data_IF_621906438588
#
_entry.id   IF_621906438588
#
_cell.length_a   1.000
_cell.length_b   1.000
_cell.length_c   1.000
_cell.angle_alpha   90.00
_cell.angle_beta   90.00
_cell.angle_gamma   90.00
#
_symmetry.space_group_name_H-M   'P 1'
#
loop_
_entity.id
_entity.type
_entity.pdbx_description
1 polymer ?
#
# COMPACT_ATOMS: atom_id res chain seq x y z
N UNK A 1 -13.36 -14.35 -0.07
CA UNK A 1 -12.19 -14.94 -0.47
C UNK A 1 -10.97 -14.54 0.05
N UNK A 2 -9.86 -15.35 0.08
CA UNK A 2 -8.77 -14.92 0.80
C UNK A 2 -8.13 -14.81 -0.58
N UNK A 3 -6.92 -13.50 0.56
CA UNK A 3 -6.45 -13.05 -0.17
C UNK A 3 -4.94 -14.04 -1.41
N UNK A 4 -4.72 -15.53 -1.00
CA UNK A 4 -3.82 -16.14 -1.69
C UNK A 4 -4.61 -16.90 -2.91
N UNK A 5 -5.93 -16.89 -2.67
CA UNK A 5 -7.04 -17.25 -3.66
C UNK A 5 -6.69 -16.22 -4.99
N UNK A 6 -7.13 -15.07 -4.38
CA UNK A 6 -6.92 -13.65 -5.40
C UNK A 6 -5.32 -13.72 -6.29
N UNK A 7 -4.89 -13.85 -5.62
CA UNK A 7 -2.95 -14.07 -5.67
C UNK A 7 -3.04 -15.13 -6.84
N UNK A 8 -3.33 -16.19 -6.94
CA UNK A 8 -3.18 -17.29 -7.49
C UNK A 8 -4.13 -17.35 -8.78
N UNK A 9 -5.38 -16.17 -8.71
CA UNK A 9 -5.83 -16.08 -10.08
C UNK A 9 -6.03 -15.17 -11.27
N UNK A 10 -5.47 -13.68 -10.23
CA UNK A 10 -5.29 -12.65 -11.36
C UNK A 10 -4.37 -12.07 -10.76
N UNK A 11 -3.25 -12.23 -10.24
CA UNK A 11 -1.89 -11.47 -10.18
C UNK A 11 -1.82 -10.73 -10.53
N UNK A 12 -1.30 -9.44 -10.21
CA UNK A 12 -0.32 -8.90 -11.12
C UNK A 12 0.68 -7.53 -10.28
N UNK A 13 1.94 -8.25 -9.79
CA UNK A 13 2.52 -7.14 -9.68
C UNK A 13 3.26 -5.98 -10.17
N UNK A 14 3.39 -5.09 -9.43
CA UNK A 14 4.05 -3.98 -9.43
C UNK A 14 5.37 -3.88 -8.28
N UNK A 15 6.94 -4.35 -8.48
CA UNK A 15 8.05 -4.18 -7.69
C UNK A 15 8.67 -2.96 -8.34
N UNK A 16 9.52 -2.38 -7.16
CA UNK A 16 9.81 -1.39 -7.36
C UNK A 16 11.10 -1.45 -8.29
N UNK A 17 11.09 0.27 -8.86
CA UNK A 17 12.04 0.39 -10.42
C UNK A 17 11.77 1.25 -10.79
N UNK A 18 12.29 1.70 -12.12
CA UNK A 18 12.00 2.45 -13.02
C UNK A 18 11.05 2.40 -14.06
N UNK A 19 10.70 1.38 -14.00
CA UNK A 19 9.26 0.68 -15.43
C UNK A 19 7.99 0.57 -14.48
N UNK A 20 7.63 1.47 -13.32
CA UNK A 20 6.23 0.63 -12.65
C UNK A 20 5.04 1.61 -13.20
N UNK A 21 5.28 2.89 -13.81
CA UNK A 21 4.02 3.44 -14.57
C UNK A 21 3.99 2.73 -15.67
N UNK A 22 4.86 1.67 -16.41
CA UNK A 22 4.39 0.65 -17.42
C UNK A 22 3.74 -0.72 -16.83
N UNK A 23 4.10 -0.88 -15.86
CA UNK A 23 3.58 -1.91 -14.94
C UNK A 23 2.40 -1.79 -14.87
N UNK A 24 2.19 -0.64 -14.08
CA UNK A 24 0.71 0.02 -13.48
C UNK A 24 -0.47 -0.14 -14.88
N UNK A 25 -0.05 0.49 -15.74
CA UNK A 25 -0.63 0.59 -17.16
C UNK A 25 -0.77 -0.51 -18.19
N UNK A 26 0.02 -1.53 -17.83
CA UNK A 26 -0.10 -3.18 -18.61
C UNK A 26 -1.30 -4.02 -17.49
N UNK A 27 -1.07 -4.09 -15.73
CA UNK A 27 -1.80 -4.26 -15.15
C UNK A 27 -3.29 -3.79 -15.71
N UNK A 28 -3.81 -2.64 -15.68
CA UNK A 28 -5.09 -2.11 -15.93
C UNK A 28 -5.98 -2.48 -17.21
N UNK A 29 -4.72 -2.70 -18.55
CA UNK A 29 -5.21 -3.42 -19.54
C UNK A 29 -5.54 -4.94 -19.29
N UNK A 30 -5.09 -5.58 -18.38
CA UNK A 30 -5.68 -6.55 -18.13
C UNK A 30 -6.66 -6.71 -17.32
N UNK A 31 -7.33 -5.58 -16.59
CA UNK A 31 -8.40 -5.79 -15.39
C UNK A 31 -8.46 -6.34 -14.49
N UNK A 32 -7.38 -6.61 -13.64
CA UNK A 32 -6.93 -7.69 -12.99
C UNK A 32 -7.98 -7.26 -11.70
N UNK A 33 -8.31 -8.20 -10.59
CA UNK A 33 -9.50 -8.16 -9.27
C UNK A 33 -8.47 -7.44 -8.19
N UNK A 34 -7.29 -7.81 -8.64
CA UNK A 34 -6.50 -7.08 -7.57
C UNK A 34 -4.79 -6.89 -8.13
N UNK A 35 -4.59 -5.64 -7.63
CA UNK A 35 -3.36 -5.36 -7.93
C UNK A 35 -2.13 -5.60 -6.64
N UNK A 36 -1.48 -6.14 -6.95
CA UNK A 36 -0.23 -6.62 -5.72
C UNK A 36 0.77 -5.31 -6.41
N UNK A 37 0.88 -4.81 -5.53
CA UNK A 37 1.89 -3.86 -5.68
C UNK A 37 3.62 -3.83 -3.77
N UNK A 38 4.30 -4.29 -3.99
CA UNK A 38 5.49 -5.06 -3.24
C UNK A 38 6.69 -4.08 -3.47
N UNK A 39 6.46 -3.49 -1.96
CA UNK A 39 7.78 -2.44 -2.24
C UNK A 39 8.00 -1.43 -3.33
N UNK A 40 6.62 -0.99 -4.09
CA UNK A 40 6.60 -0.21 -5.26
C UNK A 40 7.67 1.19 -4.94
N UNK A 41 7.94 2.00 -4.08
CA UNK A 41 8.73 3.04 -4.07
C UNK A 41 9.98 2.84 -3.55
N UNK A 42 10.05 1.31 -3.48
CA UNK A 42 11.76 1.71 -2.56
C UNK A 42 12.52 1.67 -3.29
N UNK A 43 12.58 2.02 -4.58
CA UNK A 43 14.13 2.16 -5.22
C UNK A 43 13.33 3.87 -6.12
N UNK A 44 12.81 4.47 -5.55
CA UNK A 44 12.44 5.75 -6.57
C UNK A 44 12.87 7.12 -5.78
N UNK A 45 13.24 8.10 -6.13
CA UNK A 45 13.05 9.37 -5.46
C UNK A 45 12.20 9.91 -4.91
N UNK A 46 11.58 11.34 -4.22
CA UNK A 46 10.79 11.12 -3.81
C UNK A 46 9.65 12.15 -4.35
N UNK A 47 10.26 12.45 -5.58
CA UNK A 47 9.12 13.11 -6.80
C UNK A 47 8.69 11.85 -7.43
N UNK A 48 9.49 10.84 -7.82
CA UNK A 48 8.76 9.69 -8.64
C UNK A 48 8.03 9.03 -7.50
N UNK A 49 8.22 9.08 -6.29
CA UNK A 49 7.33 8.33 -5.38
C UNK A 49 6.52 8.91 -5.25
N UNK A 50 6.45 10.35 -4.85
CA UNK A 50 4.60 10.99 -4.93
C UNK A 50 3.92 10.85 -6.14
N UNK A 51 4.50 11.01 -7.14
CA UNK A 51 3.91 10.34 -8.53
C UNK A 51 3.23 9.22 -8.68
N UNK A 52 3.93 7.68 -8.63
CA UNK A 52 3.43 6.91 -8.18
C UNK A 52 2.37 6.51 -7.67
N UNK A 53 2.32 7.21 -5.87
CA UNK A 53 1.11 6.95 -5.19
C UNK A 53 -0.01 7.81 -5.60
N UNK A 54 0.36 9.11 -6.16
CA UNK A 54 -1.00 9.65 -6.58
C UNK A 54 -1.07 8.69 -7.59
N UNK A 55 -0.62 8.38 -8.12
CA UNK A 55 -1.14 7.62 -9.62
C UNK A 55 -2.35 6.29 -8.83
N UNK A 56 -1.61 5.36 -7.79
CA UNK A 56 -2.19 4.79 -7.55
C UNK A 56 -3.53 4.99 -6.38
N UNK A 57 -3.66 6.06 -6.16
CA UNK A 57 -4.94 6.69 -5.80
C UNK A 57 -5.88 7.03 -6.60
N UNK A 58 -5.41 7.52 -8.02
CA UNK A 58 -6.14 7.69 -9.30
C UNK A 58 -7.18 6.34 -9.46
N UNK A 59 -6.12 5.43 -9.41
CA UNK A 59 -6.38 4.21 -9.73
C UNK A 59 -7.33 3.38 -8.90
N UNK A 60 -7.10 3.66 -7.77
CA UNK A 60 -7.96 2.91 -6.52
C UNK A 60 -9.39 4.00 -6.95
N UNK A 61 -9.67 5.17 -6.69
CA UNK A 61 -10.50 5.78 -6.93
C UNK A 61 -11.46 5.49 -7.88
N UNK A 62 -10.95 4.89 -8.94
CA UNK A 62 -11.61 4.33 -10.07
C UNK A 62 -12.23 3.04 -10.28
N UNK A 63 -12.22 2.11 -8.76
CA UNK A 63 -12.40 0.92 -8.84
C UNK A 63 -11.60 0.09 -8.55
N UNK A 64 -10.72 -0.08 -8.91
CA UNK A 64 -9.69 -1.09 -8.68
C UNK A 64 -9.30 -1.05 -6.95
N UNK A 65 -9.12 -2.23 -6.76
CA UNK A 65 -8.35 -2.87 -5.47
C UNK A 65 -6.99 -3.06 -5.55
N UNK A 66 -5.99 -2.28 -4.60
CA UNK A 66 -4.31 -2.57 -4.64
C UNK A 66 -4.35 -2.65 -3.65
N UNK A 67 -3.63 -3.51 -3.26
CA UNK A 67 -2.71 -4.46 -2.01
C UNK A 67 -1.43 -4.07 -2.10
N UNK A 68 -0.70 -3.20 -1.39
CA UNK A 68 0.33 -2.54 -1.40
C UNK A 68 0.78 -3.35 0.10
N UNK A 69 2.35 -3.70 -0.09
CA UNK A 69 2.91 -4.22 0.96
C UNK A 69 4.42 -3.72 0.94
N UNK A 70 4.55 -2.65 1.94
CA UNK A 70 5.71 -1.45 2.26
C UNK A 70 5.90 -1.65 3.76
N UNK A 71 7.57 -0.96 3.84
CA UNK A 71 8.19 -0.53 5.37
C UNK A 71 7.74 1.30 5.22
N UNK A 72 7.38 1.41 4.27
CA UNK A 72 7.65 3.01 4.49
C UNK A 72 5.94 3.50 4.57
N UNK A 73 6.43 4.21 6.25
CA UNK A 73 5.10 5.10 6.62
C UNK A 73 4.36 6.01 5.28
N UNK A 74 5.26 6.78 5.05
CA UNK A 74 4.92 7.42 3.70
C UNK A 74 3.58 7.06 2.65
N UNK A 75 3.92 5.97 2.48
CA UNK A 75 3.56 4.89 1.15
C UNK A 75 2.53 4.57 1.74
N UNK A 76 2.38 3.76 2.87
CA UNK A 76 1.12 3.35 3.81
C UNK A 76 0.01 4.51 4.39
N UNK A 77 0.47 5.85 4.34
CA UNK A 77 -0.47 7.08 4.63
C UNK A 77 -1.28 7.28 3.32
N UNK A 78 -1.34 7.12 2.20
CA UNK A 78 -1.62 6.85 1.30
C UNK A 78 -3.21 6.00 1.00
N UNK A 79 -3.07 4.90 1.92
CA UNK A 79 -4.01 4.22 1.94
C UNK A 79 -5.36 3.89 2.58
N UNK A 80 -6.19 3.44 2.13
CA UNK A 80 -7.54 3.62 2.99
C UNK A 80 -7.75 2.28 3.94
N UNK A 81 -6.80 1.56 4.15
CA UNK A 81 -7.06 0.53 5.16
C UNK A 81 -5.64 0.23 5.78
N UNK A 82 -4.88 0.10 6.68
CA UNK A 82 -3.44 -0.11 7.44
C UNK A 82 -3.31 -1.48 8.00
N UNK A 83 -2.92 -2.70 7.14
CA UNK A 83 -3.15 -3.65 8.29
C UNK A 83 -1.32 -3.70 8.83
N UNK A 84 -1.32 -4.30 10.08
CA UNK A 84 0.11 -4.26 10.48
C UNK A 84 0.22 -6.00 10.45
N UNK A 85 1.16 -6.61 9.96
CA UNK A 85 1.42 -8.42 10.15
C UNK A 85 2.71 -8.20 11.09
N UNK A 86 2.85 -8.90 11.83
CA UNK A 86 3.95 -9.73 12.69
C UNK A 86 4.00 -10.95 12.55
N UNK A 87 4.94 -11.50 12.10
CA UNK A 87 5.30 -13.33 11.93
C UNK A 87 4.45 -13.86 11.34
N UNK A 88 3.75 -13.21 10.11
CA UNK A 88 2.19 -13.72 9.42
C UNK A 88 0.88 -13.35 10.02
N UNK A 89 0.56 -12.53 10.76
CA UNK A 89 -0.40 -12.46 11.47
C UNK A 89 -1.13 -11.00 11.16
N UNK A 90 -2.02 -10.33 10.93
CA UNK A 90 -2.47 -9.31 11.40
C UNK A 90 -2.77 -9.08 12.56
N UNK A 91 -1.77 -7.89 13.43
CA UNK A 91 -2.29 -7.92 15.12
C UNK A 91 -2.95 -6.60 15.34
N UNK A 92 -2.64 -5.43 14.61
CA UNK A 92 -3.53 -4.21 14.36
C UNK A 92 -4.36 -4.07 13.32
N UNK A 93 -4.94 -3.62 12.81
CA UNK A 93 -5.10 -2.06 11.50
C UNK A 93 -5.86 -0.80 11.70
N UNK A 94 -5.96 -0.07 11.36
CA UNK A 94 -6.07 1.48 11.02
C UNK A 94 -7.00 1.25 9.93
N UNK A 95 -8.42 2.02 9.88
CA UNK A 95 -8.69 2.44 9.08
C UNK A 95 -8.92 4.41 8.50
N UNK A 96 -8.52 4.93 7.69
CA UNK A 96 -8.53 6.38 7.45
C UNK A 96 -9.60 6.47 7.81
N UNK A 97 -10.67 6.20 7.49
CA UNK A 97 -12.16 7.54 7.40
C UNK A 97 -11.85 8.78 6.97
N UNK A 98 -11.97 9.74 7.85
CA UNK A 98 -11.84 11.12 6.99
C UNK A 98 -10.34 12.01 7.72
N UNK A 99 -9.56 10.67 8.18
CA UNK A 99 -8.42 11.44 8.00
C UNK A 99 -7.68 12.13 6.82
N UNK A 100 -6.84 12.94 7.01
CA UNK A 100 -6.32 13.35 5.37
C UNK A 100 -4.51 12.60 5.60
N UNK A 101 -3.88 12.40 4.31
CA UNK A 101 -2.65 11.75 4.36
C UNK A 101 -1.61 12.10 5.41
N UNK A 102 -1.79 13.18 6.05
CA UNK A 102 -0.53 13.71 7.17
C UNK A 102 -1.24 13.13 8.34
N UNK A 103 -2.76 13.30 8.57
CA UNK A 103 -3.32 12.49 9.80
C UNK A 103 -2.87 11.29 10.25
N UNK A 104 -3.22 10.22 8.65
CA UNK A 104 -2.91 9.03 8.66
C UNK A 104 -1.17 8.61 8.99
N UNK A 105 -0.40 9.08 8.33
CA UNK A 105 0.79 9.51 8.86
C UNK A 105 1.05 9.51 10.01
N UNK A 106 0.67 10.23 10.69
CA UNK A 106 0.85 10.64 12.19
C UNK A 106 0.23 9.23 13.48
N UNK A 107 -0.48 9.10 12.82
CA UNK A 107 -1.30 7.89 13.29
C UNK A 107 -0.11 6.46 13.31
N UNK A 108 0.00 5.95 11.93
CA UNK A 108 0.85 5.11 12.05
C UNK A 108 2.02 5.31 12.39
N UNK A 109 2.77 6.45 12.38
CA UNK A 109 4.05 6.29 12.82
C UNK A 109 4.21 6.46 14.17
N UNK A 110 2.69 6.53 14.90
CA UNK A 110 2.82 6.92 16.71
C UNK A 110 2.34 5.17 16.73
N UNK A 111 1.72 4.60 16.23
CA UNK A 111 1.38 2.83 16.22
C UNK A 111 2.36 2.54 16.32
N UNK A 112 3.70 2.45 15.18
CA UNK A 112 4.65 1.58 15.06
C UNK A 112 5.57 1.83 16.58
N UNK A 113 5.66 3.13 17.03
CA UNK A 113 6.29 3.56 18.23
C UNK A 113 5.42 2.51 19.16
N UNK A 114 4.49 2.70 19.67
CA UNK A 114 3.99 1.64 20.56
C UNK A 114 4.25 0.24 19.97
N UNK A 115 4.17 -0.25 19.14
CA UNK A 115 4.44 -1.45 19.10
C UNK A 115 5.73 -2.02 19.18
N UNK A 116 7.16 -1.35 18.39
CA UNK A 116 8.26 -1.95 18.82
C UNK A 116 8.94 -1.18 19.92
N UNK A 117 8.22 -0.60 20.88
CA UNK A 117 8.82 0.32 22.00
C UNK A 117 7.90 -0.94 23.48
N UNK A 118 6.80 -1.32 22.80
CA UNK A 118 6.05 -2.34 24.01
C UNK A 118 5.52 -1.40 24.50
N UNK A 119 5.23 -0.21 24.68
CA UNK A 119 4.33 1.03 25.22
C UNK A 119 3.14 1.52 24.97
N UNK A 120 2.30 1.11 26.38
CA UNK A 120 1.12 2.14 25.94
C UNK A 120 1.16 3.46 26.08
N UNK A 121 0.71 4.64 25.15
CA UNK A 121 1.16 5.72 25.68
C UNK A 121 -0.42 6.32 25.90
#
# INVERSE_FOLDING_TARGET
>A
LEITQLLNKYPYEVSGGQKQRTAVARALITKPELILADEPTGALDSKATNELLDLFDQINESGQTILMVTHSTKAASYANRVLFIKDGEVFHQIYRGNMTNEQLYAKISDTLTVLTTGRSQ
#
